data_IF_013986105636
#
_entry.id   IF_013986105636
#
_cell.length_a   1.000
_cell.length_b   1.000
_cell.length_c   1.000
_cell.angle_alpha   90.00
_cell.angle_beta   90.00
_cell.angle_gamma   90.00
#
_symmetry.space_group_name_H-M   'P 1'
#
loop_
_entity.id
_entity.type
_entity.pdbx_description
1 polymer ?
#
# COMPACT_ATOMS: atom_id res chain seq x y z
N UNK A 1 -7.12 -39.43 -22.66
CA UNK A 1 -7.76 -38.62 -22.82
C UNK A 1 -8.93 -37.89 -21.57
N UNK A 2 -8.84 -37.28 -20.05
CA UNK A 2 -9.96 -37.17 -19.98
C UNK A 2 -10.63 -36.00 -20.08
N UNK A 3 -12.06 -35.93 -20.00
CA UNK A 3 -12.45 -34.85 -20.57
C UNK A 3 -12.61 -33.58 -19.90
N UNK A 4 -12.43 -32.76 -20.94
CA UNK A 4 -12.04 -31.18 -20.47
C UNK A 4 -13.73 -30.36 -20.31
N UNK A 5 -13.91 -30.48 -19.33
CA UNK A 5 -14.83 -30.03 -18.72
C UNK A 5 -15.19 -28.41 -19.41
N UNK A 6 -15.92 -27.73 -20.41
CA UNK A 6 -16.12 -26.48 -20.56
C UNK A 6 -16.31 -25.90 -19.34
N UNK A 7 -15.91 -24.92 -18.41
CA UNK A 7 -16.91 -24.45 -17.34
C UNK A 7 -17.45 -22.96 -17.97
N UNK A 8 -18.67 -23.24 -18.20
CA UNK A 8 -19.41 -22.17 -18.79
C UNK A 8 -19.06 -20.69 -17.68
N UNK A 9 -18.87 -19.75 -18.23
CA UNK A 9 -19.23 -18.50 -17.29
C UNK A 9 -20.28 -18.58 -16.75
N UNK A 10 -19.95 -17.84 -15.25
CA UNK A 10 -21.47 -18.11 -14.20
C UNK A 10 -21.73 -16.23 -14.90
N UNK A 11 -22.95 -16.35 -15.53
CA UNK A 11 -23.54 -15.43 -15.50
C UNK A 11 -24.23 -15.61 -14.20
N UNK A 12 -24.32 -14.37 -13.49
CA UNK A 12 -24.22 -14.65 -12.50
C UNK A 12 -26.29 -14.39 -12.00
N UNK A 13 -26.26 -15.90 -11.20
CA UNK A 13 -27.75 -16.18 -11.02
C UNK A 13 -28.18 -15.80 -9.49
N UNK A 14 -29.36 -15.35 -9.28
CA UNK A 14 -29.62 -15.43 -7.87
C UNK A 14 -29.40 -14.22 -7.16
N UNK A 15 -28.95 -12.84 -7.49
CA UNK A 15 -28.74 -11.35 -7.30
C UNK A 15 -27.46 -11.03 -6.26
N UNK A 16 -26.56 -12.19 -6.46
CA UNK A 16 -25.23 -12.29 -6.41
C UNK A 16 -24.47 -10.91 -7.24
N UNK A 17 -23.30 -10.40 -6.63
CA UNK A 17 -23.13 -9.37 -7.85
C UNK A 17 -22.39 -9.72 -9.05
N UNK A 18 -21.81 -9.68 -9.78
CA UNK A 18 -21.09 -10.32 -10.71
C UNK A 18 -19.49 -10.04 -10.00
N UNK A 19 -18.18 -10.67 -10.34
CA UNK A 19 -16.96 -10.35 -9.89
C UNK A 19 -16.73 -9.34 -10.90
N UNK A 20 -16.88 -8.89 -12.08
CA UNK A 20 -16.75 -7.72 -13.26
C UNK A 20 -17.64 -6.33 -12.45
N UNK A 21 -18.96 -6.68 -12.15
CA UNK A 21 -19.17 -5.71 -11.19
C UNK A 21 -18.90 -5.31 -9.88
N UNK A 22 -18.00 -6.30 -9.33
CA UNK A 22 -17.05 -5.76 -8.04
C UNK A 22 -16.23 -5.03 -8.50
N UNK A 23 -15.32 -5.61 -9.26
CA UNK A 23 -14.05 -4.68 -9.67
C UNK A 23 -14.34 -3.47 -10.29
N UNK A 24 -15.19 -3.12 -11.05
CA UNK A 24 -15.99 -1.71 -11.50
C UNK A 24 -16.11 -1.26 -10.31
N UNK A 25 -16.42 -1.89 -9.37
CA UNK A 25 -17.10 -0.81 -7.93
C UNK A 25 -15.48 -0.58 -7.43
N UNK A 26 -14.83 -1.47 -7.25
CA UNK A 26 -13.17 -1.24 -6.52
C UNK A 26 -12.29 -0.18 -7.12
N UNK A 27 -12.95 -0.07 -8.34
CA UNK A 27 -11.89 1.05 -9.13
C UNK A 27 -12.09 2.16 -9.38
N UNK A 28 -13.48 2.35 -9.03
CA UNK A 28 -14.34 3.97 -8.35
C UNK A 28 -13.78 4.05 -7.22
N UNK A 29 -13.68 3.08 -6.35
CA UNK A 29 -13.25 3.52 -4.97
C UNK A 29 -11.90 3.98 -5.39
N UNK A 30 -11.46 3.53 -5.37
CA UNK A 30 -9.99 3.53 -5.45
C UNK A 30 -9.20 4.53 -6.57
N UNK A 31 -9.96 5.07 -7.76
CA UNK A 31 -9.30 6.08 -8.34
C UNK A 31 -9.56 7.66 -7.24
N UNK A 32 -10.36 7.53 -6.48
CA UNK A 32 -10.93 8.40 -5.23
C UNK A 32 -10.04 8.28 -3.95
N UNK A 33 -9.47 7.26 -3.98
CA UNK A 33 -8.26 7.12 -2.74
C UNK A 33 -6.73 7.30 -4.02
N UNK A 34 -6.63 7.03 -5.11
CA UNK A 34 -5.35 7.66 -6.00
C UNK A 34 -5.36 9.64 -5.58
N UNK A 35 -6.69 9.82 -5.71
CA UNK A 35 -6.36 11.36 -5.60
C UNK A 35 -6.38 12.04 -4.31
N UNK A 36 -6.43 11.24 -3.44
CA UNK A 36 -6.20 11.92 -2.10
C UNK A 36 -4.90 12.08 -1.44
N UNK A 37 -4.75 13.24 -1.23
CA UNK A 37 -3.50 14.05 -0.43
C UNK A 37 -2.98 12.81 0.36
N UNK A 38 -3.44 11.80 1.58
CA UNK A 38 -3.06 11.51 2.46
C UNK A 38 -2.65 9.62 1.62
N UNK A 39 -3.08 9.77 -0.21
CA UNK A 39 -2.12 8.45 -0.62
C UNK A 39 -0.47 8.27 -0.69
N UNK A 40 -0.17 7.94 -0.06
CA UNK A 40 1.60 7.52 -0.41
C UNK A 40 1.87 6.75 -0.92
N UNK A 41 3.27 6.47 -1.82
CA UNK A 41 3.80 5.47 -2.61
C UNK A 41 5.58 5.26 -1.76
N UNK A 42 5.41 5.24 -0.96
CA UNK A 42 6.80 5.00 0.01
C UNK A 42 7.45 4.02 -0.26
N UNK A 43 8.50 4.00 -1.25
CA UNK A 43 9.25 2.77 -1.98
C UNK A 43 9.28 1.72 -0.78
N UNK A 44 9.77 1.91 0.55
CA UNK A 44 10.51 0.99 1.61
C UNK A 44 9.38 0.40 2.02
N UNK A 45 7.78 1.35 2.44
CA UNK A 45 7.20 0.44 3.43
C UNK A 45 6.40 -0.52 2.18
N UNK A 46 5.89 0.01 0.85
CA UNK A 46 5.62 -0.79 0.00
C UNK A 46 6.19 -1.76 0.04
N UNK A 47 7.80 -1.53 -0.32
CA UNK A 47 8.33 -3.17 -0.99
C UNK A 47 8.06 -4.44 0.42
N UNK A 48 8.41 -3.66 1.50
CA UNK A 48 8.23 -4.49 2.85
C UNK A 48 6.66 -4.88 3.12
N UNK A 49 5.66 -4.53 2.34
CA UNK A 49 4.10 -4.58 2.56
C UNK A 49 3.26 -5.75 1.73
N UNK A 50 4.48 -5.07 0.19
CA UNK A 50 3.65 -5.92 -0.70
C UNK A 50 5.11 -7.65 -0.66
N UNK A 51 5.82 -7.78 -0.15
CA UNK A 51 6.77 -8.63 0.23
C UNK A 51 5.81 -9.83 0.83
N UNK A 52 4.99 -9.34 2.31
CA UNK A 52 4.22 -9.76 3.02
C UNK A 52 3.02 -10.31 2.18
N UNK A 53 2.38 -9.31 1.62
CA UNK A 53 0.86 -9.51 0.62
C UNK A 53 1.19 -10.50 -0.37
N UNK A 54 2.16 -10.49 -0.67
CA UNK A 54 2.57 -11.61 -2.03
C UNK A 54 2.43 -12.90 -1.38
N UNK A 55 3.26 -13.33 -0.22
CA UNK A 55 3.32 -14.62 0.41
C UNK A 55 1.56 -15.05 0.64
N UNK A 56 0.79 -14.33 1.39
CA UNK A 56 -0.46 -14.44 1.67
C UNK A 56 -1.47 -14.94 0.69
N UNK A 57 -1.46 -14.04 -0.62
CA UNK A 57 -1.69 -14.17 -2.17
C UNK A 57 -1.07 -15.92 -2.39
N UNK A 58 0.24 -16.01 -2.88
CA UNK A 58 0.64 -17.47 -3.54
C UNK A 58 -0.01 -18.56 -2.06
N UNK A 59 -0.20 -18.29 -0.67
CA UNK A 59 -0.94 -19.85 0.30
C UNK A 59 -2.24 -19.27 -0.09
N UNK A 60 -3.52 -18.38 -0.44
CA UNK A 60 -4.34 -18.39 -0.56
C UNK A 60 -4.80 -19.04 -2.07
N UNK A 61 -4.40 -18.85 -2.47
CA UNK A 61 -4.03 -19.86 -4.15
C UNK A 61 -3.85 -20.84 -3.81
N UNK A 62 -2.90 -21.42 -3.16
CA UNK A 62 -2.77 -23.30 -2.85
C UNK A 62 -3.48 -23.43 -2.11
N UNK A 63 -4.32 -22.77 -1.30
CA UNK A 63 -5.27 -23.23 -0.10
C UNK A 63 -6.64 -23.16 -1.34
N UNK A 64 -6.90 -22.71 -2.00
CA UNK A 64 -8.26 -22.27 -2.84
C UNK A 64 -8.95 -21.37 -2.47
N UNK A 65 -8.60 -20.49 -1.45
CA UNK A 65 -9.49 -19.30 -1.50
C UNK A 65 -9.39 -18.67 -2.62
N UNK A 66 -8.78 -18.65 -3.17
CA UNK A 66 -8.04 -17.66 -4.53
C UNK A 66 -8.67 -18.54 -5.84
N UNK A 67 -10.14 -18.76 -5.93
CA UNK A 67 -10.40 -19.60 -7.22
C UNK A 67 -9.64 -18.60 -8.33
N UNK A 68 -9.87 -19.55 -9.65
CA UNK A 68 -9.22 -18.69 -11.08
C UNK A 68 -9.62 -17.76 -11.40
N UNK A 69 -11.23 -17.56 -10.85
CA UNK A 69 -12.01 -16.59 -11.77
C UNK A 69 -11.50 -15.21 -10.75
N UNK A 70 -11.35 -14.92 -9.36
CA UNK A 70 -10.75 -13.94 -8.22
C UNK A 70 -9.97 -13.96 -8.79
N UNK A 71 -8.64 -15.00 -9.00
CA UNK A 71 -7.67 -14.21 -9.30
C UNK A 71 -7.09 -13.37 -10.87
N UNK A 72 -8.26 -13.58 -12.00
CA UNK A 72 -7.79 -12.99 -12.99
C UNK A 72 -8.34 -11.82 -12.89
N UNK A 73 -9.89 -11.50 -12.22
CA UNK A 73 -10.96 -10.32 -12.43
C UNK A 73 -10.70 -9.28 -11.16
N UNK A 74 -9.94 -9.74 -10.46
CA UNK A 74 -9.58 -8.76 -8.91
C UNK A 74 -8.29 -8.45 -9.00
N UNK A 75 -8.12 -7.02 -8.32
CA UNK A 75 -6.73 -5.92 -8.45
C UNK A 75 -5.61 -6.72 -7.58
N UNK A 76 -6.01 -7.25 -6.84
CA UNK A 76 -5.62 -7.74 -5.18
C UNK A 76 -3.96 -6.91 -4.76
N UNK A 77 -4.64 -5.26 -5.08
CA UNK A 77 -3.64 -4.35 -4.50
C UNK A 77 -3.83 -3.36 -3.32
N UNK A 78 -2.53 -3.05 -2.58
CA UNK A 78 -2.56 -2.86 -1.24
C UNK A 78 -2.08 -1.37 -1.65
N UNK A 79 -3.30 -0.59 -0.84
CA UNK A 79 -3.18 0.96 -1.27
C UNK A 79 -3.16 2.00 0.24
N UNK A 80 -1.86 2.62 0.37
CA UNK A 80 -1.30 2.81 1.69
C UNK A 80 -1.73 4.32 1.89
N UNK A 81 -2.04 4.78 2.97
CA UNK A 81 -2.26 5.39 3.33
C UNK A 81 -1.29 6.62 4.49
N UNK A 82 -0.95 7.90 4.30
CA UNK A 82 -0.20 8.49 5.35
C UNK A 82 -1.25 8.99 6.63
N UNK A 83 -1.29 8.12 7.43
CA UNK A 83 -2.65 8.35 8.59
C UNK A 83 -2.23 7.41 9.47
N UNK A 84 -2.06 8.29 10.60
CA UNK A 84 -1.67 7.60 12.28
C UNK A 84 -2.39 6.82 13.01
N UNK A 85 -3.77 6.45 12.22
CA UNK A 85 -5.16 5.70 12.94
C UNK A 85 -4.58 4.34 12.57
N UNK A 86 -5.04 3.40 13.53
CA UNK A 86 -4.68 1.96 13.30
C UNK A 86 -5.65 1.32 12.48
N UNK A 87 -6.14 1.25 11.14
CA UNK A 87 -6.48 0.96 10.33
C UNK A 87 -6.22 -0.29 9.08
N UNK A 88 -6.63 -0.97 8.35
CA UNK A 88 -6.93 -1.12 7.28
C UNK A 88 -8.00 -2.00 6.88
N UNK A 89 -8.45 -2.37 5.86
CA UNK A 89 -10.04 -2.59 5.00
C UNK A 89 -9.88 -3.11 3.71
N UNK A 90 -10.50 -4.06 3.18
CA UNK A 90 -11.02 -4.18 1.64
C UNK A 90 -12.03 -3.66 1.21
N UNK A 91 -11.71 -3.50 0.21
CA UNK A 91 -12.69 -2.97 -0.86
C UNK A 91 -12.87 -4.07 -1.84
N UNK A 92 -14.47 -3.83 -2.80
CA UNK A 92 -15.00 -4.91 -4.16
C UNK A 92 -13.59 -4.69 -4.94
N UNK A 93 -13.64 -6.04 -5.30
CA UNK A 93 -12.85 -6.33 -6.43
C UNK A 93 -11.12 -6.64 -6.39
N UNK A 94 -10.96 -7.13 -4.73
CA UNK A 94 -9.50 -7.12 -4.34
C UNK A 94 -8.66 -5.52 -4.34
N UNK A 95 -9.33 -4.71 -4.05
CA UNK A 95 -8.20 -3.45 -3.52
C UNK A 95 -8.18 -3.41 -2.01
N UNK A 96 -7.43 -3.05 -1.24
CA UNK A 96 -7.09 -2.88 -0.03
C UNK A 96 -6.76 -1.68 0.81
N UNK A 97 -7.15 -0.95 1.53
CA UNK A 97 -6.42 0.15 1.89
C UNK A 97 -5.42 -0.32 3.47
N UNK A 98 -4.26 0.47 3.74
CA UNK A 98 -3.63 0.30 4.99
C UNK A 98 -3.00 1.42 5.32
N UNK A 99 -3.42 2.25 6.41
CA UNK A 99 -3.40 2.91 7.35
C UNK A 99 -1.92 2.80 7.86
N UNK A 100 -0.91 3.97 7.37
CA UNK A 100 0.69 3.67 7.97
C UNK A 100 1.10 3.58 9.68
N UNK A 101 -0.41 4.00 10.34
CA UNK A 101 -0.71 4.15 12.03
C UNK A 101 -0.91 2.57 12.18
N UNK A 102 -1.44 1.69 11.35
CA UNK A 102 -1.19 -0.05 11.68
C UNK A 102 0.04 -0.16 11.75
N UNK A 103 0.94 -0.17 10.64
CA UNK A 103 2.06 -0.75 10.50
C UNK A 103 3.12 -0.22 11.59
N UNK A 104 2.71 0.76 11.97
CA UNK A 104 3.38 1.61 13.10
C UNK A 104 3.53 0.72 14.50
N UNK A 105 2.41 0.38 14.50
CA UNK A 105 1.97 -0.22 16.07
C UNK A 105 2.02 -2.10 16.02
N UNK A 106 2.08 -2.64 14.86
CA UNK A 106 2.76 -3.86 14.82
C UNK A 106 4.26 -3.94 15.09
N UNK A 107 4.13 -5.26 16.50
CA UNK A 107 5.64 -5.64 16.89
C UNK A 107 6.63 -6.71 15.83
N UNK A 108 5.66 -7.30 15.16
CA UNK A 108 6.26 -8.15 13.95
C UNK A 108 5.50 -8.44 12.45
N UNK A 109 6.00 -8.60 11.81
CA UNK A 109 5.82 -9.15 10.21
C UNK A 109 4.56 -9.94 10.48
N UNK A 110 4.53 -10.63 11.79
CA UNK A 110 3.36 -12.17 11.85
C UNK A 110 1.67 -11.27 11.88
N UNK A 111 2.47 -10.04 12.94
CA UNK A 111 1.11 -9.18 13.14
C UNK A 111 0.51 -8.61 12.31
N UNK A 112 1.15 -7.84 11.52
CA UNK A 112 0.85 -7.30 10.01
C UNK A 112 0.53 -8.04 9.44
N UNK A 113 1.03 -9.59 9.20
CA UNK A 113 0.35 -10.54 7.93
C UNK A 113 -0.86 -10.84 8.46
N UNK A 114 -1.45 -11.23 9.82
CA UNK A 114 -2.57 -11.18 10.49
C UNK A 114 -3.56 -10.25 10.04
N UNK A 115 -3.53 -9.42 9.95
CA UNK A 115 -4.48 -7.77 9.68
C UNK A 115 -4.57 -8.17 7.97
N UNK A 116 -3.51 -8.00 7.47
CA UNK A 116 -3.52 -8.61 5.91
C UNK A 116 -4.11 -9.54 5.32
N UNK A 117 -4.16 -11.02 5.82
CA UNK A 117 -4.71 -11.96 5.95
C UNK A 117 -6.03 -12.17 6.34
N UNK A 118 -6.76 -11.66 7.18
CA UNK A 118 -7.68 -11.30 8.04
C UNK A 118 -8.74 -10.35 6.68
N UNK A 119 -8.11 -9.14 6.09
CA UNK A 119 -8.45 -8.45 4.89
C UNK A 119 -8.49 -9.33 3.50
N UNK A 120 -7.46 -10.01 3.50
CA UNK A 120 -7.38 -10.58 2.83
C UNK A 120 -8.77 -11.63 2.39
N UNK A 121 -9.00 -12.21 3.37
CA UNK A 121 -10.53 -13.46 3.66
C UNK A 121 -11.62 -12.33 3.44
N UNK A 122 -11.98 -11.37 3.73
CA UNK A 122 -13.08 -10.73 3.36
C UNK A 122 -13.27 -10.52 1.60
N UNK A 123 -12.18 -10.26 0.81
CA UNK A 123 -12.50 -9.87 -0.25
C UNK A 123 -11.99 -11.56 -0.99
N UNK A 124 -11.86 -12.39 -0.51
CA UNK A 124 -12.06 -13.88 -0.72
C UNK A 124 -13.54 -14.42 -0.85
N UNK A 125 -13.91 -14.27 0.52
CA UNK A 125 -15.21 -14.68 1.03
C UNK A 125 -16.36 -13.68 0.34
N UNK A 126 -15.65 -12.28 0.08
CA UNK A 126 -16.87 -11.82 -1.22
C UNK A 126 -17.78 -11.53 0.07
N UNK A 127 -17.31 -10.85 1.21
CA UNK A 127 -17.97 -9.81 2.13
C UNK A 127 -18.70 -9.23 1.88
N UNK A 128 -18.13 -8.13 1.55
CA UNK A 128 -18.80 -6.69 1.42
C UNK A 128 -20.04 -6.85 0.08
N UNK A 129 -19.80 -7.86 -0.79
CA UNK A 129 -20.82 -7.90 -1.91
C UNK A 129 -22.35 -9.27 -1.47
N UNK A 130 -22.06 -9.99 -0.58
CA UNK A 130 -22.56 -10.72 0.55
C UNK A 130 -23.35 -9.65 1.46
N UNK A 131 -23.14 -8.89 1.95
CA UNK A 131 -23.53 -7.67 2.79
C UNK A 131 -24.54 -7.11 1.29
N UNK A 132 -24.05 -6.28 0.56
CA UNK A 132 -24.57 -5.82 -0.59
C UNK A 132 -25.91 -5.95 -0.91
N UNK A 133 -25.76 -7.75 -1.31
CA UNK A 133 -26.86 -8.48 -1.68
C UNK A 133 -28.20 -8.29 -1.08
N UNK A 134 -27.61 -8.80 0.71
CA UNK A 134 -28.44 -9.01 1.90
C UNK A 134 -29.37 -7.06 2.00
N UNK A 135 -28.58 -5.97 1.41
CA UNK A 135 -29.38 -4.74 1.75
C UNK A 135 -30.44 -4.11 0.46
N UNK A 136 -30.83 -4.98 -0.35
CA UNK A 136 -31.91 -4.62 -1.42
C UNK A 136 -31.06 -4.26 -2.64
N UNK A 137 -31.69 -4.57 -3.77
CA UNK A 137 -31.04 -3.84 -5.16
C UNK A 137 -30.88 -2.56 -5.34
N UNK A 138 -30.96 -1.55 -4.57
CA UNK A 138 -30.78 0.04 -4.80
C UNK A 138 -29.60 -0.11 -3.57
N UNK A 139 -28.85 -0.95 -3.13
CA UNK A 139 -27.64 -1.09 -2.51
C UNK A 139 -26.22 -0.47 -3.01
N UNK A 140 -26.04 -1.04 -4.40
CA UNK A 140 -24.63 -1.20 -4.70
C UNK A 140 -23.90 0.74 -4.84
N UNK A 141 -25.06 1.72 -5.19
CA UNK A 141 -24.55 3.00 -4.98
C UNK A 141 -24.38 3.65 -4.08
N UNK A 142 -25.57 3.21 -3.06
CA UNK A 142 -25.96 3.93 -1.68
C UNK A 142 -24.34 3.44 -0.68
N UNK A 143 -23.46 2.18 -1.21
CA UNK A 143 -22.41 1.55 -0.47
C UNK A 143 -21.35 1.81 -1.12
N UNK A 144 -21.55 2.16 -1.95
CA UNK A 144 -20.04 3.30 -2.52
C UNK A 144 -20.15 4.53 -2.59
N UNK A 145 -21.20 5.20 -1.84
CA UNK A 145 -20.92 6.19 -1.35
C UNK A 145 -20.72 6.46 -0.04
N UNK A 146 -21.14 5.33 0.88
CA UNK A 146 -21.54 5.39 2.02
C UNK A 146 -19.33 4.95 2.40
N UNK A 147 -18.93 3.73 1.47
CA UNK A 147 -17.47 3.57 1.78
C UNK A 147 -16.81 5.38 1.28
N UNK A 148 -16.92 5.97 0.43
CA UNK A 148 -16.68 7.12 0.15
C UNK A 148 -16.64 8.17 1.70
N UNK A 149 -17.69 8.21 1.73
CA UNK A 149 -18.50 9.07 2.81
C UNK A 149 -17.67 8.40 4.51
N UNK A 150 -17.70 7.27 4.76
CA UNK A 150 -16.40 7.11 5.37
C UNK A 150 -15.17 6.59 5.58
N UNK A 151 -14.02 6.70 4.65
CA UNK A 151 -12.81 7.36 4.30
C UNK A 151 -12.63 9.18 4.79
N UNK A 152 -13.65 10.12 3.98
CA UNK A 152 -13.64 11.28 4.92
C UNK A 152 -13.87 11.79 6.25
N UNK A 153 -15.06 10.86 6.51
CA UNK A 153 -15.06 11.14 8.47
C UNK A 153 -13.95 10.42 9.10
N UNK A 154 -13.14 9.37 8.47
CA UNK A 154 -11.71 9.32 9.81
C UNK A 154 -10.69 10.53 9.57
N UNK A 155 -11.04 11.60 8.77
CA UNK A 155 -10.59 12.86 8.88
C UNK A 155 -11.01 13.69 9.29
N UNK A 156 -11.92 13.99 10.44
CA UNK A 156 -12.52 15.45 10.64
C UNK A 156 -12.27 15.32 11.83
N UNK A 157 -10.82 15.75 12.57
CA UNK A 157 -10.76 16.01 13.85
C UNK A 157 -10.94 17.53 14.15
N UNK A 158 -10.63 18.05 12.54
CA UNK A 158 -10.63 19.68 12.87
C UNK A 158 -11.09 20.35 11.45
N UNK A 159 -12.32 20.47 11.41
CA UNK A 159 -12.50 21.72 10.23
C UNK A 159 -14.01 21.86 10.16
N UNK A 160 -14.93 22.90 10.44
CA UNK A 160 -15.83 23.69 10.67
C UNK A 160 -16.64 23.86 8.99
N UNK A 161 -16.75 22.63 8.36
CA UNK A 161 -17.42 23.19 7.00
C UNK A 161 -17.95 22.11 6.34
N UNK A 162 -17.96 20.89 6.82
CA UNK A 162 -19.19 19.48 6.08
C UNK A 162 -19.94 18.98 7.02
N UNK A 163 -21.22 20.08 7.79
CA UNK A 163 -21.74 19.75 8.76
C UNK A 163 -23.29 18.68 8.34
N UNK A 164 -23.24 18.76 6.83
CA UNK A 164 -24.12 18.13 6.37
C UNK A 164 -23.88 16.68 6.24
N UNK A 165 -22.41 16.84 5.96
CA UNK A 165 -21.91 15.11 5.67
C UNK A 165 -21.46 14.54 6.97
N UNK A 166 -21.03 15.01 8.07
CA UNK A 166 -20.88 14.95 9.11
C UNK A 166 -21.76 13.76 10.13
N UNK A 167 -22.69 13.78 10.11
CA UNK A 167 -24.08 12.73 11.09
C UNK A 167 -23.92 11.72 10.42
N UNK A 168 -24.63 11.66 8.63
CA UNK A 168 -24.95 11.05 8.07
C UNK A 168 -24.08 9.82 7.88
N UNK A 169 -22.44 10.61 7.21
CA UNK A 169 -21.30 9.40 7.61
C UNK A 169 -20.89 9.10 9.02
N UNK A 170 -21.20 9.22 9.99
CA UNK A 170 -21.09 8.84 11.04
C UNK A 170 -22.12 7.37 11.24
N UNK A 171 -23.46 7.58 10.66
CA UNK A 171 -24.53 6.72 11.06
C UNK A 171 -24.03 5.25 9.49
N UNK A 172 -23.49 5.96 8.63
CA UNK A 172 -23.35 5.19 7.31
C UNK A 172 -21.79 4.54 7.54
N UNK A 173 -20.88 4.58 8.51
CA UNK A 173 -19.50 3.66 8.86
C UNK A 173 -19.99 3.02 9.54
N UNK A 174 -21.10 3.41 11.02
CA UNK A 174 -21.30 2.16 12.00
C UNK A 174 -22.15 0.95 10.58
N UNK A 175 -23.14 1.31 9.73
CA UNK A 175 -23.22 0.25 8.99
C UNK A 175 -22.80 -0.48 7.94
N UNK A 176 -21.27 -0.49 7.82
CA UNK A 176 -20.24 -0.84 7.32
C UNK A 176 -19.43 -2.10 8.36
N UNK A 177 -20.30 -2.47 9.36
CA UNK A 177 -19.27 -3.34 10.24
C UNK A 177 -20.04 -4.79 10.00
N UNK A 178 -18.89 -5.20 9.79
CA UNK A 178 -18.83 -7.26 9.38
C UNK A 178 -19.94 -7.69 10.52
N UNK A 179 -20.83 -8.40 9.75
CA UNK A 179 -21.46 -9.55 10.87
C UNK A 179 -20.18 -10.19 11.81
N UNK A 180 -20.70 -10.48 12.75
CA UNK A 180 -20.12 -11.59 13.95
C UNK A 180 -19.48 -12.66 13.20
N UNK A 181 -20.17 -13.41 12.02
CA UNK A 181 -20.41 -14.88 11.45
C UNK A 181 -19.20 -14.47 10.45
N UNK A 182 -19.12 -12.98 9.31
CA UNK A 182 -18.13 -12.84 8.65
C UNK A 182 -17.20 -12.32 8.88
N UNK A 183 -16.85 -11.90 10.03
CA UNK A 183 -15.77 -11.55 11.00
C UNK A 183 -15.30 -12.70 11.81
N UNK A 184 -15.68 -14.15 12.35
CA UNK A 184 -15.22 -15.28 11.96
C UNK A 184 -14.60 -16.27 10.98
N UNK A 185 -15.30 -15.70 9.88
CA UNK A 185 -14.95 -16.33 8.67
C UNK A 185 -13.72 -16.08 8.17
N UNK A 186 -13.81 -14.70 8.07
CA UNK A 186 -12.50 -14.00 7.86
C UNK A 186 -11.42 -14.00 8.73
N UNK A 187 -11.59 -14.35 10.19
CA UNK A 187 -10.09 -14.99 11.25
C UNK A 187 -9.79 -16.51 10.62
N UNK A 188 -10.54 -17.20 10.67
CA UNK A 188 -10.23 -18.35 10.75
C UNK A 188 -9.69 -18.66 8.96
N UNK A 189 -10.13 -18.14 7.41
CA UNK A 189 -9.12 -18.57 6.72
C UNK A 189 -7.95 -17.62 6.89
N UNK A 190 -7.99 -16.23 7.41
CA UNK A 190 -6.89 -15.34 7.14
C UNK A 190 -6.39 -16.43 8.38
N UNK A 191 -6.66 -17.07 9.34
CA UNK A 191 -5.00 -17.72 10.59
C UNK A 191 -4.98 -19.16 9.64
N UNK A 192 -5.28 -19.63 8.36
CA UNK A 192 -5.19 -20.54 7.57
C UNK A 192 -4.10 -20.10 6.41
N UNK A 193 -4.50 -19.05 5.75
CA UNK A 193 -3.88 -18.45 4.61
C UNK A 193 -2.11 -17.76 5.38
N UNK A 194 -2.37 -17.03 6.34
CA UNK A 194 -0.98 -16.52 7.30
C UNK A 194 -0.36 -17.88 7.45
N UNK A 195 -0.60 -18.77 8.30
CA UNK A 195 -0.24 -19.97 8.41
C UNK A 195 0.47 -21.14 7.20
N UNK A 196 0.10 -21.10 6.05
CA UNK A 196 0.10 -21.22 4.98
C UNK A 196 1.30 -20.71 4.55
N UNK A 197 1.42 -19.65 4.13
CA UNK A 197 2.15 -17.96 4.09
C UNK A 197 3.59 -18.00 4.56
N UNK A 198 3.27 -19.00 6.01
CA UNK A 198 5.01 -19.42 6.72
C UNK A 198 4.90 -18.25 7.72
N UNK A 199 4.06 -17.45 8.31
CA UNK A 199 3.83 -16.88 9.39
C UNK A 199 3.86 -16.64 10.53
N UNK A 200 3.89 -16.58 12.11
CA UNK A 200 3.62 -17.56 12.61
C UNK A 200 2.34 -17.05 13.02
N UNK A 201 1.91 -18.08 13.48
CA UNK A 201 0.23 -17.99 14.29
C UNK A 201 -0.21 -17.30 15.48
N UNK A 202 0.99 -16.94 16.06
CA UNK A 202 1.11 -16.40 16.93
C UNK A 202 0.82 -14.82 17.17
N UNK A 203 1.04 -14.15 15.88
CA UNK A 203 1.03 -12.67 15.44
C UNK A 203 -0.66 -12.52 15.36
N UNK A 204 -1.42 -13.52 15.11
CA UNK A 204 -2.96 -13.24 15.30
C UNK A 204 -3.24 -13.08 16.41
N UNK A 205 -3.02 -13.95 17.49
CA UNK A 205 -3.11 -13.60 18.94
C UNK A 205 -3.14 -12.69 19.46
N UNK A 206 -1.23 -12.25 19.14
CA UNK A 206 -0.74 -10.94 19.77
C UNK A 206 -1.45 -9.51 19.27
N UNK A 207 -1.98 -9.81 18.50
CA UNK A 207 -2.58 -8.37 17.35
C UNK A 207 -3.85 -8.32 17.85
N UNK A 208 -4.63 -9.69 18.23
CA UNK A 208 -6.01 -8.96 18.99
C UNK A 208 -6.14 -9.38 20.00
N UNK A 209 -4.73 -9.69 20.94
CA UNK A 209 -4.49 -8.80 22.18
C UNK A 209 -4.47 -7.49 22.84
N UNK A 210 -3.91 -6.80 21.58
CA UNK A 210 -3.44 -5.38 21.01
C UNK A 210 -4.71 -4.70 21.17
N UNK A 211 -5.88 -5.16 19.65
CA UNK A 211 -7.16 -4.72 19.65
C UNK A 211 -7.98 -4.90 20.92
N UNK A 212 -7.86 -5.50 21.34
CA UNK A 212 -8.98 -6.07 22.79
C UNK A 212 -8.46 -5.10 23.39
N UNK A 213 -7.51 -4.97 24.20
CA UNK A 213 -6.55 -3.93 25.35
C UNK A 213 -7.27 -2.52 24.57
N UNK A 214 -6.51 -2.16 23.39
CA UNK A 214 -6.92 -0.60 22.39
C UNK A 214 -9.17 -0.52 22.71
N UNK A 215 -10.05 -1.78 22.59
CA UNK A 215 -11.51 -1.60 22.48
C UNK A 215 -11.46 -1.44 24.31
N UNK A 216 -10.73 -1.82 25.69
CA UNK A 216 -11.08 -1.47 26.70
C UNK A 216 -10.70 -0.18 26.99
N UNK A 217 -9.80 0.30 26.92
CA UNK A 217 -9.17 1.64 27.15
C UNK A 217 -9.81 2.91 26.58
N UNK A 218 -11.49 2.61 25.97
CA UNK A 218 -12.22 3.75 25.34
C UNK A 218 -11.39 4.14 24.29
N UNK A 219 -11.51 3.95 22.95
CA UNK A 219 -10.61 4.95 22.00
C UNK A 219 -11.06 6.47 21.76
N UNK A 220 -10.07 6.89 21.53
CA UNK A 220 -10.05 7.90 21.76
C UNK A 220 -9.96 8.63 20.23
N UNK A 221 -10.53 7.49 19.14
CA UNK A 221 -10.89 7.45 17.51
C UNK A 221 -9.30 7.47 17.20
N UNK A 222 -8.52 6.60 17.72
CA UNK A 222 -7.32 5.98 17.08
C UNK A 222 -7.19 4.45 16.28
N UNK A 223 -8.30 4.18 16.64
CA UNK A 223 -8.49 2.46 16.32
C UNK A 223 -9.85 2.48 15.70
N UNK A 224 -9.86 3.23 14.22
CA UNK A 224 -11.15 3.03 13.94
C UNK A 224 -11.06 1.67 12.92
N UNK A 225 -10.34 0.93 12.85
CA UNK A 225 -10.42 -0.47 12.67
C UNK A 225 -11.77 -1.15 13.40
N UNK A 226 -11.60 -0.98 14.75
CA UNK A 226 -12.51 -1.90 15.84
C UNK A 226 -14.13 -1.60 15.21
N UNK A 227 -13.86 -0.66 14.50
CA UNK A 227 -15.93 0.25 14.49
C UNK A 227 -16.08 -0.65 13.41
N UNK A 228 -15.49 -1.48 12.16
CA UNK A 228 -15.88 -1.55 10.62
C UNK A 228 -15.38 -3.36 11.35
N UNK A 229 -14.70 -3.37 12.96
CA UNK A 229 -14.10 -4.84 13.02
C UNK A 229 -14.52 -5.07 14.56
N UNK A 230 -15.55 -5.44 14.87
CA UNK A 230 -15.71 -5.39 16.50
C UNK A 230 -14.55 -6.60 16.94
N UNK A 231 -14.17 -6.40 17.97
CA UNK A 231 -13.15 -7.42 18.38
C UNK A 231 -13.89 -8.20 20.02
N UNK A 232 -14.55 -9.04 19.75
CA UNK A 232 -15.48 -9.71 20.90
C UNK A 232 -14.41 -10.76 21.33
N UNK A 233 -14.78 -11.34 23.02
CA UNK A 233 -13.56 -12.30 23.85
C UNK A 233 -14.01 -13.71 22.91
N UNK A 234 -15.16 -13.68 21.89
CA UNK A 234 -15.39 -15.05 21.21
C UNK A 234 -14.18 -15.39 20.24
N UNK A 235 -14.11 -14.10 19.52
CA UNK A 235 -13.31 -14.53 18.17
C UNK A 235 -11.91 -14.41 19.16
N UNK A 236 -11.43 -13.83 20.31
CA UNK A 236 -10.14 -14.44 20.14
C UNK A 236 -9.78 -15.39 21.09
N UNK A 237 -11.00 -16.29 21.75
CA UNK A 237 -11.31 -17.55 22.34
C UNK A 237 -11.02 -18.09 20.94
N UNK A 238 -11.94 -18.49 20.00
CA UNK A 238 -11.42 -18.99 18.90
C UNK A 238 -10.21 -19.30 18.31
N UNK A 239 -9.16 -17.87 18.17
CA UNK A 239 -8.26 -17.99 17.78
C UNK A 239 -7.03 -18.61 18.57
N UNK A 240 -6.89 -18.26 20.22
CA UNK A 240 -6.61 -19.21 20.62
C UNK A 240 -6.44 -19.85 20.91
N UNK A 241 -7.79 -21.23 20.72
CA UNK A 241 -7.71 -22.72 21.08
C UNK A 241 -7.30 -23.07 19.21
N UNK A 242 -7.22 -22.38 17.99
CA UNK A 242 -6.71 -22.88 17.21
C UNK A 242 -5.15 -22.53 17.05
N UNK A 243 -4.39 -21.62 17.68
CA UNK A 243 -3.54 -21.45 18.00
C UNK A 243 -2.27 -22.79 19.05
N UNK A 244 -3.15 -23.28 19.90
CA UNK A 244 -2.98 -24.75 20.35
C UNK A 244 -3.05 -26.18 19.43
N UNK A 245 -3.65 -25.71 18.57
CA UNK A 245 -3.50 -27.70 17.75
C UNK A 245 -1.89 -26.90 16.21
N UNK A 246 -1.21 -25.82 16.96
CA UNK A 246 0.07 -25.68 15.90
C UNK A 246 1.20 -25.64 16.71
N UNK A 247 2.88 -25.67 16.63
CA UNK A 247 3.58 -25.14 17.72
C UNK A 247 3.44 -23.86 18.12
N UNK A 248 3.66 -23.90 19.25
CA UNK A 248 4.22 -22.32 19.92
C UNK A 248 5.44 -21.51 19.49
N UNK A 249 5.68 -20.66 18.42
CA UNK A 249 6.79 -20.38 17.82
C UNK A 249 6.58 -18.89 18.63
N UNK A 250 7.67 -18.29 19.54
CA UNK A 250 7.69 -16.83 19.98
C UNK A 250 8.82 -16.61 19.48
N UNK A 251 8.04 -15.45 17.96
CA UNK A 251 8.53 -14.91 16.60
C UNK A 251 9.32 -13.10 17.50
N UNK A 252 10.10 -12.86 18.01
CA UNK A 252 10.37 -11.94 18.21
C UNK A 252 11.04 -11.06 17.08
N UNK A 253 11.02 -9.90 17.68
CA UNK A 253 10.66 -8.60 16.79
C UNK A 253 11.89 -8.71 16.16
N UNK A 254 11.85 -8.51 15.04
CA UNK A 254 13.03 -8.98 13.70
C UNK A 254 13.70 -7.23 13.86
N UNK A 255 14.46 -6.41 12.90
CA UNK A 255 15.37 -5.58 12.90
C UNK A 255 14.65 -5.15 12.19
N UNK A 256 14.51 -5.09 10.69
CA UNK A 256 13.91 -4.86 10.20
C UNK A 256 12.74 -4.60 10.28
N UNK A 257 11.88 -5.33 10.74
CA UNK A 257 10.26 -5.06 11.15
C UNK A 257 10.17 -3.58 12.31
N UNK A 258 11.09 -3.79 13.46
CA UNK A 258 11.44 -2.36 14.03
C UNK A 258 11.61 -1.29 13.40
N UNK A 259 12.68 -0.76 12.02
CA UNK A 259 12.83 0.06 11.74
C UNK A 259 11.61 0.34 10.51
N UNK A 260 10.85 -0.70 9.72
CA UNK A 260 10.04 -0.67 9.02
C UNK A 260 8.84 0.32 10.03
N UNK A 261 8.41 -0.29 11.18
CA UNK A 261 7.20 0.80 12.27
C UNK A 261 7.84 1.73 12.75
N UNK A 262 9.26 2.21 12.85
CA UNK A 262 9.77 3.34 12.75
C UNK A 262 9.38 4.52 11.59
N UNK A 263 9.95 4.04 10.42
CA UNK A 263 9.44 5.06 9.29
C UNK A 263 8.01 4.95 9.49
N UNK A 264 7.16 4.01 9.72
CA UNK A 264 5.71 4.12 9.43
C UNK A 264 5.24 5.20 10.09
N UNK A 265 5.69 4.91 11.30
CA UNK A 265 5.39 5.93 12.64
C UNK A 265 5.70 7.31 12.07
N UNK A 266 7.18 7.91 11.20
CA UNK A 266 7.27 8.93 10.81
C UNK A 266 6.67 9.83 9.60
N UNK A 267 6.02 8.65 8.80
CA UNK A 267 5.49 8.55 7.33
C UNK A 267 3.82 8.74 7.53
N UNK A 268 3.35 8.96 8.78
CA UNK A 268 2.16 9.04 9.34
C UNK A 268 1.84 10.27 9.89
N UNK A 269 3.08 11.27 9.50
CA UNK A 269 2.64 12.46 9.36
C UNK A 269 2.00 12.96 10.81
N UNK A 270 2.53 13.08 11.75
CA UNK A 270 2.40 12.56 13.36
C UNK A 270 2.61 14.51 13.42
N UNK A 271 2.77 15.48 13.03
CA UNK A 271 2.80 16.99 13.07
C UNK A 271 4.11 17.21 13.76
N UNK A 272 4.87 18.64 13.51
CA UNK A 272 6.20 18.91 13.85
C UNK A 272 6.64 18.86 15.12
N UNK A 273 6.07 19.12 16.38
CA UNK A 273 5.82 18.80 17.45
C UNK A 273 6.54 17.19 17.98
N UNK A 274 5.90 16.03 17.34
CA UNK A 274 5.88 14.77 17.57
C UNK A 274 7.08 14.13 16.88
N UNK A 275 7.83 15.28 16.06
CA UNK A 275 8.99 14.78 14.89
C UNK A 275 9.94 15.51 16.08
N UNK A 276 10.13 16.37 16.55
CA UNK A 276 11.28 16.97 17.68
C UNK A 276 10.91 15.92 18.91
N UNK A 277 9.77 15.00 19.27
CA UNK A 277 9.80 14.58 20.39
C UNK A 277 10.58 12.98 19.51
N UNK A 278 10.15 12.59 18.66
CA UNK A 278 11.29 11.89 18.12
C UNK A 278 12.49 11.53 18.21
N UNK A 279 13.11 12.12 17.71
CA UNK A 279 14.40 13.22 17.77
C UNK A 279 15.06 13.00 18.73
N UNK A 280 14.12 14.16 20.17
CA UNK A 280 14.53 14.01 21.42
C UNK A 280 14.88 12.09 22.10
N UNK A 281 14.04 11.51 21.66
CA UNK A 281 13.91 10.31 21.75
C UNK A 281 14.94 9.08 21.85
N UNK A 282 14.86 9.57 21.07
CA UNK A 282 16.30 8.66 19.82
C UNK A 282 18.15 9.79 20.10
N UNK A 283 18.07 10.60 21.16
CA UNK A 283 19.40 10.86 21.36
C UNK A 283 19.04 10.48 23.42
N UNK A 284 17.97 10.40 23.63
CA UNK A 284 18.06 9.35 25.04
C UNK A 284 19.14 8.85 25.33
N UNK A 285 19.92 8.81 26.78
CA UNK A 285 20.77 7.95 26.46
C UNK A 285 20.32 6.60 27.53
N UNK A 286 19.10 6.82 27.85
CA UNK A 286 18.39 5.86 28.33
C UNK A 286 18.37 4.59 27.14
N UNK A 287 18.02 5.29 26.07
CA UNK A 287 17.96 4.30 24.66
C UNK A 287 18.69 3.18 24.97
N UNK A 288 20.24 3.69 25.29
CA UNK A 288 20.89 2.15 24.96
C UNK A 288 20.91 0.62 25.84
N UNK A 289 19.77 0.52 27.44
CA UNK A 289 19.29 -0.25 28.13
C UNK A 289 18.15 -0.81 27.72
N UNK A 290 17.55 -0.42 26.43
CA UNK A 290 16.12 -0.75 25.76
C UNK A 290 16.73 -2.57 25.06
N UNK A 291 15.58 -3.03 24.64
CA UNK A 291 16.61 -4.36 23.82
C UNK A 291 16.33 -4.11 22.43
N UNK A 292 17.36 -4.38 21.46
CA UNK A 292 18.23 -4.03 20.51
C UNK A 292 16.85 -3.68 19.23
N UNK A 293 15.65 -4.50 19.17
CA UNK A 293 15.18 -4.24 18.18
C UNK A 293 13.88 -2.47 18.84
N UNK A 294 14.31 -2.46 19.49
CA UNK A 294 13.35 -0.98 20.32
C UNK A 294 14.48 -0.17 20.10
N UNK A 295 16.02 -0.16 20.62
CA UNK A 295 16.94 0.77 19.68
C UNK A 295 16.73 1.05 18.44
N UNK A 296 16.52 0.62 17.46
CA UNK A 296 16.37 -0.08 16.12
C UNK A 296 14.85 0.85 15.86
N UNK A 297 14.07 0.63 15.98
CA UNK A 297 12.99 1.73 16.10
C UNK A 297 12.99 2.90 16.42
N UNK A 298 13.37 3.61 17.25
CA UNK A 298 13.72 4.88 17.92
C UNK A 298 14.64 5.58 17.15
N UNK A 299 15.70 4.73 17.06
CA UNK A 299 16.97 5.32 15.84
C UNK A 299 16.62 5.71 15.04
N UNK A 300 15.83 4.70 13.87
CA UNK A 300 15.20 5.05 12.88
C UNK A 300 14.50 5.93 12.85
N UNK A 301 13.49 6.01 13.34
CA UNK A 301 12.00 7.10 13.59
C UNK A 301 12.88 8.24 14.42
N UNK A 302 13.99 8.74 14.66
CA UNK A 302 14.70 9.88 15.15
C UNK A 302 15.56 10.02 14.23
N UNK A 303 16.30 9.55 13.45
CA UNK A 303 16.93 9.53 12.33
C UNK A 303 16.04 10.28 10.87
N UNK A 304 15.00 9.85 10.74
CA UNK A 304 14.10 10.17 9.38
C UNK A 304 13.74 11.33 10.35
N UNK A 305 13.73 11.58 11.16
CA UNK A 305 12.53 12.90 11.96
C UNK A 305 13.21 13.89 11.97
N UNK A 306 14.36 14.00 11.85
CA UNK A 306 15.98 14.47 12.15
C UNK A 306 15.47 15.14 10.90
N UNK A 307 16.07 14.30 9.84
CA UNK A 307 16.20 14.82 8.59
C UNK A 307 14.94 15.56 8.28
N UNK A 308 13.78 15.00 8.35
CA UNK A 308 11.98 15.57 7.76
C UNK A 308 12.24 17.04 8.76
N UNK A 309 12.46 17.37 9.81
CA UNK A 309 12.82 18.75 10.45
C UNK A 309 13.81 19.36 9.70
N UNK A 310 14.83 18.82 9.08
CA UNK A 310 16.16 19.23 8.66
C UNK A 310 16.53 19.81 9.77
N UNK A 311 16.94 19.01 10.37
CA UNK A 311 18.02 19.03 11.50
C UNK A 311 19.22 18.09 11.23
N UNK A 312 20.15 19.30 10.93
CA UNK A 312 21.35 18.50 10.48
C UNK A 312 22.18 17.64 10.93
N UNK A 313 22.22 18.33 12.57
CA UNK A 313 23.43 18.27 13.49
C UNK A 313 22.87 17.11 14.07
N UNK A 314 21.33 16.70 14.08
CA UNK A 314 20.85 15.51 15.26
C UNK A 314 20.87 14.42 13.84
N UNK A 315 20.94 14.49 12.59
CA UNK A 315 21.00 13.61 11.78
C UNK A 315 22.46 12.90 11.78
N UNK A 316 23.29 13.65 12.13
CA UNK A 316 24.75 13.23 12.04
C UNK A 316 25.55 12.93 12.81
N UNK A 317 24.44 13.14 14.10
CA UNK A 317 24.46 12.69 15.31
C UNK A 317 23.99 10.99 15.84
N UNK A 318 22.89 10.78 14.98
CA UNK A 318 21.80 9.65 15.06
C UNK A 318 22.22 8.39 14.39
N UNK A 319 22.83 8.76 12.98
CA UNK A 319 23.07 7.74 11.94
C UNK A 319 24.12 6.43 12.23
N UNK A 320 25.60 7.36 12.50
CA UNK A 320 26.40 6.15 13.25
C UNK A 320 25.67 5.10 14.00
N UNK A 321 24.93 6.09 15.30
CA UNK A 321 24.05 4.89 16.32
C UNK A 321 23.10 3.81 15.58
N UNK A 322 22.48 4.11 14.43
CA UNK A 322 21.52 3.61 13.40
C UNK A 322 22.01 2.66 13.27
N UNK A 323 23.38 2.92 12.48
CA UNK A 323 23.95 2.14 11.98
C UNK A 323 24.88 0.82 12.63
N UNK A 324 25.48 1.23 13.63
CA UNK A 324 25.93 0.46 15.01
C UNK A 324 25.15 -0.69 15.59
N UNK A 325 23.59 -0.31 15.76
CA UNK A 325 22.18 -1.39 15.86
C UNK A 325 22.01 -2.10 15.27
N UNK A 326 22.41 -1.59 13.72
CA UNK A 326 22.33 -2.73 12.40
C UNK A 326 23.32 -3.57 12.23
N UNK A 327 24.73 -3.45 13.19
CA UNK A 327 25.08 -4.41 12.93
C UNK A 327 25.38 -6.45 12.43
N UNK A 328 25.90 -6.69 11.60
CA UNK A 328 25.62 -8.34 11.58
C UNK A 328 23.86 -8.49 11.32
N UNK A 329 22.87 -7.73 11.02
CA UNK A 329 21.43 -7.66 10.66
C UNK A 329 21.54 -6.69 9.17
N UNK A 330 21.71 -7.88 8.05
CA UNK A 330 21.74 -7.33 6.68
C UNK A 330 20.31 -6.61 6.68
N UNK A 331 19.50 -6.82 6.71
CA UNK A 331 18.27 -6.41 6.10
C UNK A 331 17.79 -4.61 7.10
N UNK A 332 18.27 -4.85 8.50
CA UNK A 332 18.74 -3.63 9.29
C UNK A 332 19.85 -2.55 8.61
N UNK A 333 20.70 -3.43 8.11
CA UNK A 333 22.07 -2.86 7.97
C UNK A 333 21.69 -1.90 6.34
N UNK A 334 20.43 -2.54 4.87
CA UNK A 334 20.23 -2.22 4.06
C UNK A 334 19.00 -1.00 4.42
N UNK A 335 17.93 -1.36 5.40
CA UNK A 335 17.26 -0.08 5.65
C UNK A 335 18.03 1.27 6.26
N UNK A 336 19.15 1.34 6.74
CA UNK A 336 19.84 2.20 7.39
C UNK A 336 20.59 3.57 6.17
N UNK A 337 21.09 2.25 5.40
CA UNK A 337 21.88 2.90 4.31
C UNK A 337 20.66 3.35 3.42
N UNK A 338 19.68 3.48 2.95
CA UNK A 338 18.70 3.49 2.35
C UNK A 338 17.88 4.57 2.72
N UNK A 339 17.68 4.99 4.06
CA UNK A 339 17.61 6.12 4.67
C UNK A 339 18.47 7.45 4.58
N UNK A 340 20.05 6.39 5.01
CA UNK A 340 21.46 7.65 4.51
C UNK A 340 20.99 7.89 2.83
N UNK A 341 20.87 7.61 1.90
CA UNK A 341 21.01 7.55 0.48
C UNK A 341 19.64 8.49 0.30
N UNK A 342 18.16 8.54 1.12
CA UNK A 342 17.63 9.51 0.86
C UNK A 342 17.71 10.87 1.16
N UNK A 343 18.56 10.79 2.12
CA UNK A 343 18.75 12.34 2.71
C UNK A 343 20.05 12.92 1.75
N UNK A 344 20.76 11.96 1.53
CA UNK A 344 22.00 12.22 0.54
C UNK A 344 20.96 12.74 -0.93
N UNK A 345 19.83 11.87 -1.65
CA UNK A 345 19.29 12.58 -2.38
C UNK A 345 18.67 14.02 -2.08
N UNK A 346 17.93 14.07 -0.91
CA UNK A 346 17.39 15.36 -0.66
C UNK A 346 18.12 16.79 -0.52
N UNK A 347 19.58 16.52 -0.31
CA UNK A 347 20.50 17.22 -0.32
C UNK A 347 21.20 17.49 -1.98
N UNK A 348 20.48 16.43 -2.59
CA UNK A 348 21.60 16.51 -4.25
C UNK A 348 22.88 16.20 -4.16
N UNK A 349 23.02 15.36 -3.43
CA UNK A 349 24.47 14.64 -3.40
C UNK A 349 24.72 13.18 -4.29
N UNK A 350 24.22 13.38 -5.25
CA UNK A 350 23.95 12.10 -6.51
C UNK A 350 25.06 11.62 -6.23
N UNK A 351 26.79 11.59 -5.84
CA UNK A 351 27.49 10.79 -6.14
C UNK A 351 27.75 10.18 -4.49
N UNK A 352 26.68 10.61 -3.28
CA UNK A 352 26.04 10.36 -2.25
C UNK A 352 25.17 8.94 -2.55
N UNK A 353 24.67 9.37 -3.28
CA UNK A 353 23.30 8.08 -3.51
C UNK A 353 23.61 7.17 -3.62
N UNK A 354 24.86 7.51 -4.75
CA UNK A 354 25.25 6.24 -5.86
C UNK A 354 26.32 5.42 -5.13
N UNK A 355 27.07 5.69 -3.66
CA UNK A 355 27.73 5.05 -3.12
C UNK A 355 27.43 3.99 -2.02
N UNK A 356 25.64 4.69 -1.88
CA UNK A 356 24.97 4.44 -1.24
C UNK A 356 23.74 3.02 -1.25
N UNK A 357 23.41 3.36 -2.33
CA UNK A 357 23.02 2.27 -3.13
C UNK A 357 23.51 1.92 -4.48
N UNK A 358 23.03 0.31 -4.36
CA UNK A 358 23.18 -0.27 -5.81
C UNK A 358 22.53 -0.65 -7.22
N UNK A 359 22.26 0.28 -7.68
CA UNK A 359 21.03 -0.09 -8.95
C UNK A 359 21.33 -1.03 -9.71
N UNK A 360 22.10 -1.92 -9.64
CA UNK A 360 21.78 -4.18 -9.81
C UNK A 360 21.04 -4.49 -8.85
N UNK A 361 20.59 -3.86 -7.79
CA UNK A 361 20.09 -4.38 -6.59
C UNK A 361 18.71 -4.54 -6.99
N UNK A 362 17.68 -5.79 -6.80
CA UNK A 362 16.39 -5.62 -7.66
C UNK A 362 15.50 -5.08 -6.62
N UNK A 363 15.79 -4.99 -5.63
CA UNK A 363 15.05 -3.47 -4.76
C UNK A 363 14.51 -2.38 -5.47
N UNK A 364 12.86 -2.36 -5.11
CA UNK A 364 12.56 -0.96 -5.26
C UNK A 364 13.00 0.28 -5.01
N UNK A 365 13.38 0.37 -3.65
CA UNK A 365 13.97 1.49 -3.22
C UNK A 365 14.75 1.88 -3.56
N UNK A 366 16.01 1.09 -3.77
CA UNK A 366 17.24 1.31 -4.78
C UNK A 366 16.93 1.35 -6.26
N UNK A 367 16.34 0.87 -6.71
CA UNK A 367 15.72 1.28 -8.07
C UNK A 367 15.33 2.99 -8.06
N UNK A 368 14.43 3.63 -7.00
CA UNK A 368 14.41 4.58 -7.14
C UNK A 368 14.99 5.60 -6.25
N UNK A 369 16.00 5.77 -5.53
CA UNK A 369 17.03 6.42 -5.13
C UNK A 369 18.26 6.58 -5.86
N UNK A 370 18.70 5.71 -6.74
CA UNK A 370 19.49 5.76 -7.85
C UNK A 370 19.07 5.94 -9.24
N UNK A 371 18.07 5.89 -9.96
CA UNK A 371 17.73 6.00 -11.03
C UNK A 371 17.66 8.16 -11.12
N UNK A 372 17.32 8.71 -9.67
CA UNK A 372 17.26 10.23 -10.32
C UNK A 372 19.04 10.49 -10.38
N UNK A 373 19.73 10.04 -9.46
CA UNK A 373 21.10 10.28 -9.33
C UNK A 373 22.14 9.64 -10.78
N UNK A 374 21.46 8.26 -11.39
CA UNK A 374 22.39 7.92 -12.60
C UNK A 374 21.60 9.36 -13.55
N UNK A 375 20.38 10.04 -13.58
CA UNK A 375 20.09 10.69 -15.03
C UNK A 375 20.54 11.71 -14.40
N UNK A 376 20.91 12.42 -13.64
CA UNK A 376 21.45 13.30 -13.07
C UNK A 376 22.85 13.61 -13.67
N UNK A 377 23.51 12.49 -13.58
CA UNK A 377 25.21 11.76 -13.97
C UNK A 377 25.29 11.55 -15.00
N UNK A 378 24.89 11.45 -16.32
CA UNK A 378 24.51 11.36 -17.47
C UNK A 378 24.52 10.26 -17.78
N UNK A 379 23.47 9.09 -17.02
CA UNK A 379 23.53 7.35 -17.47
C UNK A 379 22.21 7.29 -17.53
N UNK A 380 21.47 8.23 -18.36
CA UNK A 380 19.64 8.14 -18.54
C UNK A 380 19.24 6.90 -19.32
N UNK A 381 20.24 6.07 -20.21
CA UNK A 381 19.95 5.42 -21.04
C UNK A 381 19.94 4.29 -20.17
N UNK A 382 20.58 3.96 -19.28
CA UNK A 382 21.22 2.53 -17.98
C UNK A 382 19.83 2.42 -17.46
N UNK A 383 19.44 3.93 -17.29
CA UNK A 383 17.57 3.80 -16.05
C UNK A 383 16.86 3.20 -16.88
N UNK A 384 16.68 4.08 -18.34
CA UNK A 384 15.78 3.84 -19.07
C UNK A 384 15.58 2.32 -19.39
N UNK A 385 16.53 1.71 -19.83
CA UNK A 385 16.60 0.33 -20.35
C UNK A 385 16.07 -0.28 -19.03
N UNK A 386 16.46 -0.28 -17.82
CA UNK A 386 16.25 -0.97 -16.28
C UNK A 386 14.29 -0.30 -16.53
N UNK A 387 14.07 0.34 -15.85
CA UNK A 387 12.54 1.35 -16.09
C UNK A 387 11.63 0.41 -16.82
N UNK A 388 12.14 0.36 -18.04
CA UNK A 388 11.03 -0.40 -19.27
C UNK A 388 10.94 -1.78 -18.76
N UNK A 389 12.00 -2.79 -18.21
CA UNK A 389 12.00 -4.06 -17.60
C UNK A 389 10.96 -4.57 -16.58
N UNK A 390 11.40 -2.93 -15.72
CA UNK A 390 10.65 -2.88 -14.38
C UNK A 390 8.95 -2.57 -14.88
N UNK A 391 8.98 -2.09 -15.28
CA UNK A 391 7.23 -1.23 -15.97
C UNK A 391 6.79 -2.02 -16.53
N UNK A 392 7.65 -3.46 -17.40
CA UNK A 392 6.69 -4.61 -18.34
C UNK A 392 6.02 -5.44 -17.51
N UNK A 393 6.87 -5.67 -16.11
CA UNK A 393 6.43 -7.03 -15.04
C UNK A 393 5.51 -6.51 -14.46
N UNK A 394 5.35 -4.94 -13.90
CA UNK A 394 4.76 -3.62 -12.88
C UNK A 394 4.19 -3.11 -13.18
N UNK A 395 3.29 -3.23 -14.13
CA UNK A 395 2.93 -2.05 -15.30
C UNK A 395 1.53 -1.10 -14.35
N UNK A 396 1.49 -1.49 -13.10
CA UNK A 396 0.44 -0.22 -11.95
C UNK A 396 1.75 0.37 -11.14
N UNK A 397 2.55 -0.16 -11.36
CA UNK A 397 3.85 0.77 -10.31
C UNK A 397 3.50 2.42 -11.21
N UNK A 398 2.84 3.23 -10.73
CA UNK A 398 2.72 4.60 -11.44
C UNK A 398 4.18 5.44 -11.21
N UNK A 399 5.02 5.67 -10.39
CA UNK A 399 6.15 6.39 -9.74
C UNK A 399 7.48 5.75 -11.03
N UNK A 400 7.82 4.27 -10.90
CA UNK A 400 8.41 3.47 -12.15
C UNK A 400 8.09 4.15 -13.83
N UNK A 401 7.29 4.06 -13.64
CA UNK A 401 6.49 4.83 -15.00
C UNK A 401 6.82 6.28 -15.01
N UNK A 402 6.68 7.55 -13.89
CA UNK A 402 7.14 8.59 -13.75
C UNK A 402 8.49 8.84 -14.37
N UNK A 403 9.82 7.52 -13.60
CA UNK A 403 11.05 8.09 -13.22
C UNK A 403 11.71 7.30 -15.02
N UNK A 404 11.02 6.87 -15.76
CA UNK A 404 10.97 6.25 -16.87
C UNK A 404 11.06 7.15 -17.66
N UNK A 405 9.76 8.15 -17.42
CA UNK A 405 9.95 9.48 -18.34
C UNK A 405 11.19 10.33 -18.01
N UNK A 406 11.33 10.92 -16.70
CA UNK A 406 12.25 11.49 -16.71
C UNK A 406 13.82 10.69 -17.55
N UNK A 407 14.00 9.47 -17.34
CA UNK A 407 14.96 9.36 -17.80
C UNK A 407 14.82 9.31 -19.59
N UNK A 408 13.95 9.30 -20.23
CA UNK A 408 13.46 9.38 -21.51
C UNK A 408 13.76 10.74 -21.76
N UNK A 409 12.87 11.77 -21.23
CA UNK A 409 13.21 13.51 -20.83
C UNK A 409 14.79 13.77 -21.29
N UNK A 410 15.70 13.18 -20.29
CA UNK A 410 17.18 13.88 -19.88
C UNK A 410 17.76 12.97 -21.48
N UNK A 411 16.92 12.08 -22.33
CA UNK A 411 17.42 11.52 -23.53
C UNK A 411 17.28 12.38 -24.56
N UNK A 412 16.59 13.34 -24.66
CA UNK A 412 15.79 14.37 -25.83
C UNK A 412 14.33 13.16 -26.34
N UNK A 413 14.08 11.77 -25.78
CA UNK A 413 13.25 10.97 -26.38
C UNK A 413 11.60 11.70 -26.05
N UNK A 414 11.10 12.64 -26.64
CA UNK A 414 10.43 13.18 -26.14
C UNK A 414 8.85 12.65 -26.26
N UNK A 415 8.86 11.72 -27.63
CA UNK A 415 7.35 10.96 -27.88
C UNK A 415 7.68 10.40 -26.36
N UNK A 416 8.53 9.27 -26.06
CA UNK A 416 8.19 8.10 -24.91
C UNK A 416 8.41 8.57 -24.13
N UNK A 417 8.84 9.93 -23.74
CA UNK A 417 9.04 10.78 -22.36
C UNK A 417 7.16 10.51 -22.41
N UNK A 418 6.25 11.25 -23.39
CA UNK A 418 4.93 11.60 -23.04
C UNK A 418 4.13 10.52 -22.73
N UNK A 419 4.25 9.18 -24.08
CA UNK A 419 3.98 8.12 -23.25
C UNK A 419 4.46 7.40 -21.96
N UNK A 420 5.19 7.54 -21.45
CA UNK A 420 5.65 6.95 -20.36
C UNK A 420 4.45 7.71 -18.94
N UNK A 421 5.31 9.18 -18.95
CA UNK A 421 3.85 10.39 -18.04
C UNK A 421 2.50 9.13 -18.22
N UNK A 422 2.03 9.28 -19.41
CA UNK A 422 0.77 8.84 -19.47
C UNK A 422 0.53 7.61 -18.90
N UNK A 423 1.13 6.83 -18.76
CA UNK A 423 1.17 5.22 -18.84
C UNK A 423 1.16 5.31 -17.24
N UNK A 424 1.61 6.18 -16.53
CA UNK A 424 2.03 6.86 -15.05
C UNK A 424 0.09 7.43 -14.44
N UNK A 425 -0.45 8.17 -15.18
CA UNK A 425 -1.84 8.14 -14.69
C UNK A 425 -2.59 7.31 -14.86
N UNK A 426 -2.29 6.52 -16.52
CA UNK A 426 -3.19 5.19 -16.64
C UNK A 426 -3.37 4.20 -15.26
N UNK A 427 -2.14 3.97 -14.56
CA UNK A 427 -1.18 3.22 -13.36
C UNK A 427 -2.38 3.59 -12.25
N UNK A 428 -2.50 5.17 -12.06
CA UNK A 428 -3.44 5.22 -11.17
C UNK A 428 -4.88 5.46 -11.40
N UNK A 429 -5.19 4.95 -12.62
CA UNK A 429 -6.79 4.94 -13.73
C UNK A 429 -7.03 6.58 -13.52
N UNK A 430 -6.32 7.70 -13.70
CA UNK A 430 -6.52 8.96 -14.02
C UNK A 430 -6.84 9.01 -15.74
N UNK A 431 -7.41 7.92 -16.25
CA UNK A 431 -7.42 8.49 -18.08
C UNK A 431 -7.96 9.33 -18.57
N UNK A 432 -8.25 10.81 -17.52
CA UNK A 432 -8.50 11.94 -18.02
C UNK A 432 -6.90 12.25 -18.77
N UNK A 433 -6.14 12.61 -17.56
CA UNK A 433 -4.96 13.35 -17.85
C UNK A 433 -3.84 12.33 -18.28
N UNK A 434 -4.50 11.06 -18.06
CA UNK A 434 -3.52 10.30 -19.63
C UNK A 434 -3.76 10.08 -21.02
N UNK A 435 -5.20 10.51 -21.21
CA UNK A 435 -5.37 10.58 -22.57
C UNK A 435 -5.13 12.27 -22.55
N UNK A 436 -4.76 13.10 -21.87
CA UNK A 436 -4.20 14.39 -22.12
C UNK A 436 -3.20 14.88 -22.40
N UNK A 437 -2.16 13.54 -21.81
CA UNK A 437 -0.68 13.26 -22.02
C UNK A 437 -0.61 13.34 -23.61
N UNK A 438 -1.22 11.63 -24.27
CA UNK A 438 -1.26 11.24 -24.89
C UNK A 438 -1.61 11.77 -26.45
N UNK A 439 -2.50 13.21 -26.63
CA UNK A 439 -3.25 14.06 -27.43
C UNK A 439 -1.80 15.07 -27.33
N UNK A 440 -1.43 15.33 -26.55
CA UNK A 440 -0.30 16.31 -26.17
C UNK A 440 1.11 15.09 -27.21
N UNK A 441 0.97 14.20 -27.14
CA UNK A 441 2.12 13.53 -27.67
C UNK A 441 1.68 13.48 -29.51
N UNK A 442 0.19 12.86 -29.40
CA UNK A 442 -0.55 13.41 -31.15
C UNK A 442 -0.16 14.88 -31.48
N UNK A 443 -0.07 15.58 -31.05
CA UNK A 443 0.23 17.17 -31.36
C UNK A 443 2.01 17.70 -31.60
N UNK A 444 2.71 17.01 -31.14
CA UNK A 444 4.17 16.92 -31.05
C UNK A 444 4.51 16.68 -32.54
N UNK A 445 4.09 15.36 -32.67
CA UNK A 445 4.10 14.06 -34.24
C UNK A 445 3.54 15.45 -35.17
N UNK A 446 1.80 16.13 -34.93
CA UNK A 446 1.47 16.87 -36.46
C UNK A 446 2.66 17.97 -36.70
N UNK A 447 2.93 18.33 -35.57
CA UNK A 447 3.71 19.75 -35.15
C UNK A 447 5.20 19.89 -36.05
N UNK A 448 5.54 18.28 -35.90
CA UNK A 448 6.95 17.89 -36.47
C UNK A 448 7.90 18.32 -35.45
N UNK A 449 7.60 18.38 -34.16
CA UNK A 449 8.83 18.70 -32.76
C UNK A 449 8.67 17.78 -32.20
N UNK A 450 8.61 16.59 -32.62
CA UNK A 450 8.94 15.28 -32.02
C UNK A 450 10.22 14.76 -32.39
N UNK A 451 10.93 14.61 -33.91
CA UNK A 451 11.45 13.72 -34.42
C UNK A 451 10.78 12.31 -35.10
N UNK A 452 11.07 11.75 -36.02
CA UNK A 452 10.80 11.43 -37.05
C UNK A 452 10.89 9.52 -36.33
N UNK A 453 10.10 9.47 -35.24
CA UNK A 453 10.01 8.36 -34.21
C UNK A 453 8.22 7.46 -34.84
N UNK A 454 8.26 7.25 -36.39
CA UNK A 454 7.06 6.55 -36.27
C UNK A 454 6.48 5.49 -35.66
N UNK A 455 7.38 4.81 -34.95
CA UNK A 455 7.03 3.70 -34.38
C UNK A 455 5.94 4.16 -33.21
N UNK A 456 6.99 5.14 -32.42
CA UNK A 456 5.83 5.76 -30.99
C UNK A 456 5.17 6.67 -31.50
N UNK A 457 4.95 7.26 -32.28
CA UNK A 457 3.66 7.96 -32.84
C UNK A 457 2.24 6.72 -33.47
N UNK A 458 2.97 5.56 -33.38
CA UNK A 458 1.30 4.19 -33.99
C UNK A 458 1.04 4.34 -32.64
N UNK A 459 1.89 4.11 -31.52
CA UNK A 459 1.59 3.28 -30.30
C UNK A 459 0.62 4.96 -29.38
N UNK A 460 1.27 5.44 -29.44
CA UNK A 460 0.88 6.95 -28.78
C UNK A 460 -1.02 7.08 -29.56
N UNK A 461 -1.08 6.67 -30.89
CA UNK A 461 -1.99 6.90 -31.53
C UNK A 461 -3.15 5.24 -30.96
N UNK A 462 -2.74 4.56 -30.75
CA UNK A 462 -3.18 3.25 -30.33
C UNK A 462 -3.56 3.15 -28.84
N UNK A 463 -2.89 3.79 -27.84
CA UNK A 463 -2.63 3.85 -26.69
C UNK A 463 -3.71 5.10 -26.49
N UNK A 464 -4.25 6.30 -27.09
CA UNK A 464 -4.78 7.08 -27.13
C UNK A 464 -5.88 6.90 -27.23
N UNK A 465 -6.44 5.94 -28.11
CA UNK A 465 -8.21 5.38 -28.42
C UNK A 465 -8.19 4.28 -27.24
N UNK A 466 -7.36 3.68 -27.10
CA UNK A 466 -7.65 2.43 -25.77
C UNK A 466 -8.32 3.29 -24.67
N UNK A 467 -7.27 4.26 -24.07
CA UNK A 467 -7.58 5.68 -22.84
C UNK A 467 -8.75 5.77 -23.11
N UNK A 468 -9.27 6.82 -24.22
CA UNK A 468 -10.27 6.86 -24.36
C UNK A 468 -11.52 5.88 -24.39
N UNK A 469 -11.17 4.79 -25.20
CA UNK A 469 -12.45 3.85 -24.65
C UNK A 469 -12.34 3.70 -22.93
N UNK A 470 -11.72 3.60 -21.91
CA UNK A 470 -11.52 3.00 -20.65
C UNK A 470 -12.30 4.82 -20.21
N UNK A 471 -11.76 5.65 -20.27
CA UNK A 471 -12.65 7.31 -20.01
C UNK A 471 -14.26 7.39 -20.27
N UNK A 472 -14.13 6.18 -21.52
CA UNK A 472 -15.90 7.04 -21.73
C UNK A 472 -16.41 5.79 -21.08
N UNK A 473 -16.12 4.37 -21.24
CA UNK A 473 -16.47 3.22 -19.51
C UNK A 473 -16.60 3.81 -18.44
N UNK A 474 -15.71 4.90 -18.15
CA UNK A 474 -15.79 5.48 -16.75
C UNK A 474 -17.09 6.37 -16.73
N UNK A 475 -17.05 7.24 -17.29
CA UNK A 475 -18.11 8.23 -17.52
C UNK A 475 -19.44 7.58 -17.85
N UNK A 476 -20.14 6.05 -18.23
CA UNK A 476 -20.82 5.94 -18.15
C UNK A 476 -21.06 5.24 -17.06
N UNK A 477 -20.40 4.86 -15.64
CA UNK A 477 -20.52 4.67 -14.43
C UNK A 477 -20.83 5.50 -13.88
N UNK A 478 -20.88 7.11 -13.84
CA UNK A 478 -20.85 8.23 -13.57
C UNK A 478 -22.42 8.27 -13.02
#
# INVERSE_FOLDING_TARGET
MAPVRAQLPQLGGNGELSTNAERRIGERIARELYRDPDYIDDPVIVEYVQGIWQRLLDSARRRGELTPELDERFAWQVMLGKDRTVNAFALPGGWMGLNSGLVAVTANSDELASVLGHELSHVTQRHISRMMEQQSQQAPLLIAGMLLGALAAGKSGQAGGALISGAQGLAMAQQLSFSRDMEREADRIGFGVMTGAGFAPQGFVTMFDKLQQASRLNDNGAYPYLRTHPMTTERAADIQARQELVPRAVVPTTLEHAMIAGRAKVISNPGIDALRALVSDAQATSLAAQPRPRQANVLYAGTLAAARVHDAAAFQQLLPRLEAVAVGDAAAQRLARLLAAEVAEDRQDWPGVLRLVDFASPGRPELFLAAPALVHTGHASEVAQRLQTWVATRPRDASAWQLLATAYQAQGQQLRAVRADAEAHVAQMDYQAALDRLRAGQDMVRKGTAGADYIEASIIDTRARQVASLLHEQSLER
#
